data_IF_412007062851
#
_entry.id   IF_412007062851
#
_cell.length_a   1.000
_cell.length_b   1.000
_cell.length_c   1.000
_cell.angle_alpha   90.00
_cell.angle_beta   90.00
_cell.angle_gamma   90.00
#
_symmetry.space_group_name_H-M   'P 1'
#
loop_
_entity.id
_entity.type
_entity.pdbx_description
1 polymer ?
#
# COMPACT_ATOMS: atom_id res chain seq x y z
N UNK A 1 -25.73 11.63 13.87
CA UNK A 1 -25.98 11.52 12.57
C UNK A 1 -24.13 11.63 11.26
N UNK A 2 -23.89 11.17 10.52
CA UNK A 2 -22.45 11.34 9.73
C UNK A 2 -22.94 12.85 9.54
N UNK A 3 -21.56 13.56 9.77
CA UNK A 3 -21.38 15.10 9.58
C UNK A 3 -21.56 15.54 7.93
N UNK A 4 -21.83 17.00 7.90
CA UNK A 4 -22.75 17.31 6.28
C UNK A 4 -21.77 18.64 6.59
N UNK A 5 -21.13 18.26 5.15
CA UNK A 5 -20.42 19.64 4.59
C UNK A 5 -20.88 20.72 3.30
N UNK A 6 -21.19 21.55 3.73
CA UNK A 6 -21.46 22.77 3.00
C UNK A 6 -20.53 23.80 2.70
N UNK A 7 -20.65 24.18 0.97
CA UNK A 7 -19.62 24.85 0.82
C UNK A 7 -20.12 25.70 -0.79
N UNK A 8 -20.01 27.07 -0.40
CA UNK A 8 -20.37 27.61 -1.83
C UNK A 8 -19.06 28.68 -2.37
N UNK A 9 -19.33 28.91 -4.10
CA UNK A 9 -18.31 29.70 -4.41
C UNK A 9 -19.15 30.96 -5.45
N UNK A 10 -18.46 31.76 -5.32
CA UNK A 10 -19.15 32.79 -6.84
C UNK A 10 -17.92 32.39 -8.05
N UNK A 11 -17.03 31.98 -7.91
CA UNK A 11 -15.79 31.16 -8.89
C UNK A 11 -16.55 29.92 -9.60
N UNK A 12 -17.52 29.85 -9.59
CA UNK A 12 -18.26 28.39 -10.03
C UNK A 12 -17.72 27.50 -9.71
N UNK A 13 -17.67 26.05 -10.19
CA UNK A 13 -17.00 24.87 -9.91
C UNK A 13 -15.87 24.69 -9.37
N UNK A 14 -14.78 25.17 -10.22
CA UNK A 14 -13.72 25.34 -9.85
C UNK A 14 -13.30 25.88 -8.38
N UNK A 15 -14.28 26.79 -8.10
CA UNK A 15 -13.80 27.50 -6.71
C UNK A 15 -14.45 26.71 -5.71
N UNK A 16 -15.28 25.86 -5.66
CA UNK A 16 -16.07 24.65 -4.85
C UNK A 16 -15.12 23.92 -4.49
N UNK A 17 -14.43 23.58 -5.43
CA UNK A 17 -13.28 22.23 -5.21
C UNK A 17 -12.21 22.53 -4.55
N UNK A 18 -11.92 24.27 -5.03
CA UNK A 18 -10.73 24.52 -4.16
C UNK A 18 -11.23 24.21 -2.61
N UNK A 19 -12.49 25.13 -2.21
CA UNK A 19 -12.62 25.05 -0.98
C UNK A 19 -12.56 23.72 -0.04
N UNK A 20 -13.28 23.04 -0.97
CA UNK A 20 -13.69 21.33 -0.38
C UNK A 20 -11.95 20.83 -0.32
N UNK A 21 -10.87 20.95 -1.24
CA UNK A 21 -10.22 20.65 -0.85
C UNK A 21 -9.05 21.09 0.20
N UNK A 22 -9.10 22.38 0.72
CA UNK A 22 -8.27 22.66 1.59
C UNK A 22 -8.92 22.57 2.92
N UNK A 23 -10.41 22.45 2.81
CA UNK A 23 -11.17 22.32 4.00
C UNK A 23 -10.49 20.43 4.75
N UNK A 24 -10.69 19.35 3.62
CA UNK A 24 -10.37 18.28 4.04
C UNK A 24 -8.70 17.75 4.16
N UNK A 25 -7.81 18.83 3.62
CA UNK A 25 -6.10 18.94 3.95
C UNK A 25 -5.99 19.47 5.67
N UNK A 26 -6.46 20.61 5.82
CA UNK A 26 -6.62 21.53 7.26
C UNK A 26 -7.64 20.45 8.22
N UNK A 27 -8.82 19.93 7.94
CA UNK A 27 -9.61 19.61 8.77
C UNK A 27 -10.25 17.80 9.14
N UNK A 28 -9.73 17.44 7.81
CA UNK A 28 -10.29 16.08 8.12
C UNK A 28 -9.33 14.63 7.76
N UNK A 29 -8.32 15.16 6.59
CA UNK A 29 -7.25 13.69 6.46
C UNK A 29 -6.34 14.03 7.42
N UNK A 30 -6.19 12.67 8.10
CA UNK A 30 -5.61 12.61 9.75
C UNK A 30 -3.84 12.60 9.69
N UNK A 31 -3.80 13.86 10.78
CA UNK A 31 -2.69 14.33 11.31
C UNK A 31 -1.17 13.76 11.10
N UNK A 32 -0.99 12.58 11.17
CA UNK A 32 -0.20 11.39 11.86
C UNK A 32 -0.09 9.65 11.36
N UNK A 33 1.28 10.32 10.16
CA UNK A 33 2.36 10.69 9.96
C UNK A 33 1.45 12.33 9.42
N UNK A 34 2.02 13.24 9.49
CA UNK A 34 1.71 14.60 8.56
C UNK A 34 1.22 14.52 6.99
N UNK A 35 0.22 13.30 6.74
CA UNK A 35 -0.23 13.33 5.12
C UNK A 35 -0.58 13.94 4.81
N UNK A 36 -1.21 14.89 5.56
CA UNK A 36 -1.85 16.05 4.87
C UNK A 36 -1.23 17.40 4.23
N UNK A 37 0.18 16.96 4.60
CA UNK A 37 1.13 18.38 4.25
C UNK A 37 2.75 17.54 4.10
N UNK A 38 3.15 16.07 3.91
CA UNK A 38 4.23 15.63 2.87
C UNK A 38 3.22 15.22 1.90
N UNK A 39 4.47 15.88 0.82
CA UNK A 39 4.66 14.79 -0.46
C UNK A 39 4.61 13.58 -0.99
N UNK A 40 3.59 12.50 -0.95
CA UNK A 40 3.24 11.29 -0.78
C UNK A 40 5.10 10.30 -1.74
N UNK A 41 5.12 9.21 -1.24
CA UNK A 41 6.71 8.51 -2.23
C UNK A 41 5.64 8.61 -4.00
N UNK A 42 6.72 8.42 -4.68
CA UNK A 42 6.46 7.27 -5.93
C UNK A 42 6.81 6.58 -5.22
N UNK A 43 6.09 5.85 -5.59
CA UNK A 43 5.66 3.90 -5.56
C UNK A 43 5.60 3.02 -6.39
N UNK A 44 6.16 1.78 -6.75
CA UNK A 44 6.01 0.53 -7.17
C UNK A 44 5.29 -0.38 -6.47
N UNK A 45 4.17 -0.88 -7.05
CA UNK A 45 3.24 -1.85 -6.32
C UNK A 45 3.43 -3.10 -7.25
N UNK A 46 3.57 -4.44 -6.82
CA UNK A 46 3.96 -5.56 -8.03
C UNK A 46 2.63 -6.11 -8.17
N UNK A 47 1.85 -5.74 -7.89
CA UNK A 47 0.26 -6.62 -8.61
C UNK A 47 -0.10 -6.92 -10.19
N UNK A 48 0.26 -5.81 -11.14
CA UNK A 48 0.27 -5.88 -12.46
C UNK A 48 1.84 -6.34 -12.92
N UNK A 49 2.83 -6.33 -11.64
CA UNK A 49 3.90 -6.69 -12.43
C UNK A 49 4.26 -8.29 -11.94
N UNK A 50 3.67 -8.46 -11.06
CA UNK A 50 3.57 -10.20 -10.67
C UNK A 50 2.31 -10.55 -10.30
N UNK A 51 1.21 -10.27 -10.18
CA UNK A 51 0.16 -11.08 -9.51
C UNK A 51 0.46 -11.48 -8.13
N UNK A 52 -0.02 -12.58 -7.78
CA UNK A 52 1.10 -13.93 -7.08
C UNK A 52 1.75 -14.27 -7.22
N UNK A 53 2.39 -13.74 -8.05
CA UNK A 53 4.11 -14.75 -7.78
C UNK A 53 4.74 -13.84 -7.39
N UNK A 54 4.47 -12.83 -5.75
CA UNK A 54 5.47 -12.69 -5.34
C UNK A 54 6.57 -13.18 -4.51
N UNK A 55 7.56 -13.02 -4.69
CA UNK A 55 8.67 -13.67 -3.73
C UNK A 55 10.20 -12.78 -3.12
N UNK A 56 10.69 -13.17 -2.41
CA UNK A 56 12.04 -12.77 -1.66
C UNK A 56 12.81 -12.00 -2.82
N UNK A 57 12.89 -12.64 -3.84
CA UNK A 57 14.20 -12.17 -4.92
C UNK A 57 13.72 -11.13 -5.70
N UNK A 58 12.16 -11.60 -6.22
CA UNK A 58 11.55 -10.37 -7.27
C UNK A 58 11.25 -9.26 -6.52
N UNK A 59 10.98 -9.50 -5.22
CA UNK A 59 10.84 -8.18 -4.68
C UNK A 59 12.05 -6.99 -4.40
N UNK A 60 13.21 -7.93 -4.09
CA UNK A 60 14.29 -7.14 -4.10
C UNK A 60 14.78 -6.52 -5.43
N UNK A 61 14.60 -7.70 -6.51
CA UNK A 61 15.18 -6.85 -7.88
C UNK A 61 14.11 -6.34 -8.18
N UNK A 62 12.52 -5.80 -8.01
CA UNK A 62 12.22 -4.69 -8.15
C UNK A 62 12.83 -3.54 -7.57
N UNK A 63 12.70 -3.32 -6.07
CA UNK A 63 13.39 -2.19 -5.14
C UNK A 63 15.11 -2.43 -5.99
N UNK A 64 16.09 -2.80 -6.58
CA UNK A 64 17.51 -2.50 -7.03
C UNK A 64 16.98 -1.84 -8.51
N UNK A 65 15.83 -2.04 -8.79
CA UNK A 65 15.60 -1.55 -10.17
C UNK A 65 14.91 0.13 -10.38
N UNK A 66 13.88 0.04 -9.32
CA UNK A 66 13.48 1.05 -8.62
C UNK A 66 14.24 2.47 -8.59
N UNK A 67 15.13 1.95 -7.66
CA UNK A 67 15.88 2.86 -6.94
C UNK A 67 16.86 3.45 -7.72
N UNK A 68 17.08 2.87 -9.39
CA UNK A 68 17.92 3.88 -10.15
C UNK A 68 16.90 4.56 -10.69
N UNK A 69 15.68 4.77 -10.50
CA UNK A 69 14.77 5.75 -11.57
C UNK A 69 14.09 6.20 -10.55
N UNK A 70 14.40 6.62 -9.01
CA UNK A 70 14.24 7.63 -7.81
C UNK A 70 12.94 7.15 -7.42
N UNK A 71 12.13 5.89 -7.39
CA UNK A 71 11.21 5.24 -6.61
C UNK A 71 11.57 5.28 -5.16
N UNK A 72 10.64 5.53 -4.29
CA UNK A 72 10.82 5.82 -2.74
C UNK A 72 10.12 4.64 -2.06
N UNK A 73 9.25 3.67 -2.83
CA UNK A 73 8.55 2.78 -2.26
C UNK A 73 8.32 1.64 -2.56
N UNK A 74 8.46 0.81 -2.52
CA UNK A 74 8.32 -0.69 -3.27
C UNK A 74 6.92 -1.50 -2.04
N UNK A 75 6.13 -1.81 -2.95
CA UNK A 75 4.43 -2.57 -2.27
C UNK A 75 4.61 -3.99 -2.81
N UNK A 76 4.50 -4.49 -1.81
CA UNK A 76 4.36 -5.77 -2.15
C UNK A 76 2.64 -5.93 -1.87
N UNK A 77 1.94 -6.62 -3.38
CA UNK A 77 0.59 -6.28 -3.25
C UNK A 77 0.01 -7.84 -2.75
N UNK A 78 -1.40 -8.38 -3.24
CA UNK A 78 -1.69 -9.58 -2.60
C UNK A 78 -0.91 -10.72 -2.83
N UNK A 79 -0.69 -12.03 -2.41
CA UNK A 79 0.20 -13.59 -2.19
C UNK A 79 1.09 -13.06 -1.24
N UNK A 80 1.32 -12.23 -0.19
CA UNK A 80 2.28 -12.25 0.56
C UNK A 80 1.97 -13.05 1.79
N UNK A 81 0.88 -13.79 2.64
CA UNK A 81 0.41 -14.27 3.00
C UNK A 81 -0.42 -15.51 3.29
N UNK A 82 0.01 -16.65 3.71
CA UNK A 82 -0.77 -18.11 3.82
C UNK A 82 -0.52 -18.69 3.30
N UNK A 83 -1.70 -18.84 1.94
CA UNK A 83 -1.16 -20.12 0.89
C UNK A 83 -1.86 -19.48 -0.32
N UNK A 84 -1.61 -17.96 -0.07
CA UNK A 84 -2.17 -16.98 -1.15
C UNK A 84 -1.56 -16.85 -2.36
N UNK A 85 -1.84 -17.99 -3.03
CA UNK A 85 -1.35 -18.15 -4.80
C UNK A 85 -2.32 -17.47 -6.00
N UNK A 86 -3.71 -17.70 -5.16
CA UNK A 86 -4.43 -16.77 -6.24
C UNK A 86 -5.83 -16.28 -5.51
N UNK A 87 -6.94 -15.84 -5.71
CA UNK A 87 -7.64 -15.42 -5.06
C UNK A 87 -8.89 -15.79 -4.38
N UNK A 88 -8.87 -17.41 -4.22
CA UNK A 88 -9.75 -18.33 -3.74
C UNK A 88 -9.38 -18.37 -2.18
N UNK A 89 -8.52 -18.13 -2.08
CA UNK A 89 -8.05 -18.91 -0.47
C UNK A 89 -7.25 -17.76 0.49
N UNK A 90 -7.00 -17.82 1.91
CA UNK A 90 -6.31 -17.27 2.85
C UNK A 90 -6.29 -15.80 3.26
N UNK A 91 -7.82 -15.64 2.83
CA UNK A 91 -8.24 -14.26 3.10
C UNK A 91 -8.55 -14.34 4.53
N UNK A 92 -7.86 -13.86 5.63
CA UNK A 92 -7.87 -13.67 7.14
C UNK A 92 -6.59 -13.84 7.89
N UNK A 93 -5.86 -14.88 6.86
CA UNK A 93 -4.66 -15.53 7.47
C UNK A 93 -3.44 -14.67 7.07
N UNK A 94 -3.13 -13.50 7.69
CA UNK A 94 -2.41 -12.42 7.94
C UNK A 94 -0.74 -12.91 8.64
N UNK A 95 -0.40 -13.99 8.26
CA UNK A 95 0.74 -14.19 8.54
C UNK A 95 1.63 -14.73 7.39
N UNK A 96 3.15 -14.46 7.05
CA UNK A 96 3.78 -14.19 5.93
C UNK A 96 3.79 -16.26 5.28
N UNK A 97 3.94 -16.02 4.19
CA UNK A 97 4.10 -16.84 3.64
C UNK A 97 5.75 -17.04 3.44
N UNK A 98 6.39 -17.98 3.98
CA UNK A 98 7.25 -18.45 4.25
C UNK A 98 7.91 -19.48 3.23
N UNK A 99 7.15 -19.92 2.41
CA UNK A 99 7.39 -20.79 1.04
C UNK A 99 8.15 -20.00 0.02
N UNK A 100 7.19 -18.70 -0.22
CA UNK A 100 7.19 -17.49 -0.96
C UNK A 100 8.64 -16.10 0.10
N UNK A 101 8.99 -16.27 0.91
CA UNK A 101 9.71 -15.31 1.87
C UNK A 101 10.46 -16.48 2.72
N UNK A 102 11.33 -17.02 2.63
CA UNK A 102 11.77 -18.15 2.85
C UNK A 102 12.45 -17.27 4.42
N UNK A 103 13.31 -15.83 4.26
CA UNK A 103 13.97 -15.76 5.20
C UNK A 103 12.97 -14.77 6.37
N UNK A 104 11.52 -14.62 6.03
CA UNK A 104 10.45 -13.90 6.46
C UNK A 104 10.67 -12.18 5.77
N UNK A 105 9.37 -11.44 5.95
CA UNK A 105 9.09 -10.21 5.18
C UNK A 105 9.97 -9.09 5.95
N UNK A 106 10.43 -9.59 7.20
CA UNK A 106 11.51 -8.85 7.81
C UNK A 106 12.87 -8.47 6.80
N UNK A 107 13.49 -9.85 6.54
CA UNK A 107 14.78 -9.62 5.84
C UNK A 107 14.51 -8.82 4.56
N UNK A 108 12.95 -8.93 3.56
CA UNK A 108 13.11 -8.44 2.59
C UNK A 108 12.79 -7.07 3.07
N UNK A 109 12.42 -6.00 4.21
CA UNK A 109 12.05 -5.13 3.88
C UNK A 109 13.73 -4.40 4.53
N UNK A 110 14.45 -5.16 5.41
CA UNK A 110 15.84 -4.57 5.19
C UNK A 110 16.71 -4.58 4.17
N UNK A 111 16.48 -5.50 3.00
CA UNK A 111 17.21 -5.62 2.02
C UNK A 111 16.55 -4.26 0.79
N UNK A 112 15.44 -4.17 0.70
CA UNK A 112 14.67 -3.21 0.04
C UNK A 112 15.14 -1.85 0.41
N UNK A 113 15.07 -1.40 2.32
CA UNK A 113 15.68 -0.54 2.61
C UNK A 113 17.00 -0.20 2.21
N UNK A 114 18.11 -0.84 2.20
CA UNK A 114 19.40 -1.31 1.94
C UNK A 114 19.51 -0.22 0.65
N UNK A 115 18.70 -0.66 -0.45
CA UNK A 115 18.45 -0.14 -1.66
C UNK A 115 18.19 1.53 -1.94
N UNK A 116 17.37 1.87 -0.45
CA UNK A 116 17.21 3.51 -0.38
C UNK A 116 15.22 3.49 -0.79
N UNK A 117 15.01 2.32 -0.90
CA UNK A 117 13.35 1.97 -1.02
C UNK A 117 12.74 1.93 0.19
N UNK A 118 11.30 2.15 0.78
CA UNK A 118 11.20 2.18 1.89
C UNK A 118 9.99 0.77 1.41
N UNK A 119 9.41 -0.23 2.26
CA UNK A 119 8.49 -1.63 2.02
C UNK A 119 6.92 -0.87 2.59
N UNK A 120 5.90 -0.91 1.70
CA UNK A 120 4.88 -1.17 1.88
C UNK A 120 4.01 -2.51 1.66
N UNK A 121 2.70 -3.01 2.76
CA UNK A 121 2.50 -4.40 2.39
C UNK A 121 0.67 -3.96 2.09
N UNK A 122 0.33 -5.01 1.01
CA UNK A 122 -1.40 -4.47 1.24
C UNK A 122 -2.37 -5.53 2.15
N UNK A 123 -3.32 -5.66 2.69
CA UNK A 123 -4.10 -5.62 3.55
C UNK A 123 -5.66 -5.58 3.25
N UNK A 124 -6.42 -6.85 3.65
CA UNK A 124 -7.52 -6.70 3.25
C UNK A 124 -8.82 -7.25 4.71
N UNK A 125 -8.19 -6.43 5.50
CA UNK A 125 -9.13 -7.07 6.77
C UNK A 125 -10.43 -7.78 7.26
N UNK A 126 -11.27 -6.76 6.25
CA UNK A 126 -13.07 -6.79 6.19
C UNK A 126 -12.97 -8.52 5.50
N UNK A 127 -12.48 -9.02 4.57
CA UNK A 127 -12.54 -10.35 4.34
C UNK A 127 -11.69 -11.41 4.66
N UNK A 128 -12.78 -12.58 4.61
CA UNK A 128 -12.53 -14.04 5.24
C UNK A 128 -12.95 -14.93 3.80
N UNK A 129 -11.59 -15.85 3.55
CA UNK A 129 -12.32 -17.24 3.04
C UNK A 129 -12.14 -17.91 3.63
N UNK A 130 -13.32 -19.30 2.63
CA UNK A 130 -13.88 -20.11 3.08
C UNK A 130 -12.50 -21.32 3.44
N UNK A 131 -11.71 -21.14 2.49
CA UNK A 131 -10.52 -21.69 2.40
C UNK A 131 -9.27 -20.91 3.59
N UNK A 132 -9.91 -20.41 4.45
CA UNK A 132 -8.79 -20.03 5.48
C UNK A 132 -8.98 -20.53 6.94
N UNK A 133 -7.36 -20.87 7.39
CA UNK A 133 -7.04 -21.89 8.51
C UNK A 133 -7.92 -21.01 10.34
N UNK A 134 -8.71 -21.84 10.61
CA UNK A 134 -8.90 -21.65 11.63
C UNK A 134 -8.05 -21.74 12.78
#
# INVERSE_FOLDING_TARGET
TPEVVLVRSNEGLGGMSRIFHRLFLDHLIAPLPDWAKVNPPVLLNSWEAKYFDVNHANIVDMAKQASRIGVDLIVIDDGWFGARNDDTTSLGDWKENFSKFPLGLNAVAKEVNSYGCRLGLWFEPEMVSEQSVR
#
